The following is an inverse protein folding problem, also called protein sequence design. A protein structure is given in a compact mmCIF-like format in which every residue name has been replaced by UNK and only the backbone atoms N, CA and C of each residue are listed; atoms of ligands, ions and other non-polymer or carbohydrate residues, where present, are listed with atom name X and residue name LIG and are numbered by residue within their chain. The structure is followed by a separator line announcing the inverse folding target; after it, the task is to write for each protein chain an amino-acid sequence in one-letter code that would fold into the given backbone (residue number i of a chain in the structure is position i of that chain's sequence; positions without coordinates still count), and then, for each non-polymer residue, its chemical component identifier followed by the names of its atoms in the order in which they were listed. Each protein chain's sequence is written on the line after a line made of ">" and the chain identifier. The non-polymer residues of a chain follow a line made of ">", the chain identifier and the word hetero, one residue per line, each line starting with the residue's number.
data_IF_185504583930
#
_entry.id   IF_185504583930
#
_cell.length_a   1.000
_cell.length_b   1.000
_cell.length_c   1.000
_cell.angle_alpha   90.00
_cell.angle_beta   90.00
_cell.angle_gamma   90.00
#
_symmetry.space_group_name_H-M   'P 1'
#
loop_
_entity.id
_entity.type
_entity.pdbx_description
1 polymer ?
#
# COMPACT_ATOMS: atom_id res chain seq x y z
N UNK A 1 15.56 -5.56 -24.79
CA UNK A 1 14.46 -6.42 -23.45
C UNK A 1 15.29 -4.72 -22.56
N UNK A 2 16.27 -4.77 -22.64
CA UNK A 2 16.75 -3.43 -21.40
C UNK A 2 16.36 -1.75 -22.45
N UNK A 3 16.92 -1.96 -24.33
CA UNK A 3 16.45 -0.80 -24.55
C UNK A 3 15.22 -0.67 -24.43
N UNK A 4 14.37 -1.57 -24.80
CA UNK A 4 12.74 -1.29 -24.66
C UNK A 4 12.67 -0.81 -23.40
N UNK A 5 12.74 -1.15 -21.88
CA UNK A 5 12.36 -0.51 -21.02
C UNK A 5 13.25 0.66 -20.88
N UNK A 6 14.06 1.10 -21.32
CA UNK A 6 14.08 2.29 -21.30
C UNK A 6 13.50 3.69 -21.79
N UNK A 7 12.98 2.73 -23.47
CA UNK A 7 11.67 4.43 -24.06
C UNK A 7 10.32 4.33 -23.69
N UNK A 8 10.22 2.83 -22.65
CA UNK A 8 8.84 3.16 -22.42
C UNK A 8 8.18 4.18 -21.12
N UNK A 9 7.97 5.43 -21.54
CA UNK A 9 6.91 6.48 -20.58
C UNK A 9 5.80 5.87 -19.65
N UNK A 10 6.09 6.20 -18.41
CA UNK A 10 5.02 5.82 -17.27
C UNK A 10 3.70 6.56 -17.65
N UNK A 11 2.84 6.01 -17.83
CA UNK A 11 0.99 6.42 -17.52
C UNK A 11 0.89 7.00 -16.27
N UNK A 12 0.81 7.97 -15.23
CA UNK A 12 0.65 8.03 -14.13
C UNK A 12 -0.66 8.60 -14.05
N UNK A 13 -1.52 7.79 -12.62
CA UNK A 13 -2.50 7.93 -11.99
C UNK A 13 -1.99 9.21 -10.94
N UNK A 14 -2.67 10.23 -10.58
CA UNK A 14 -2.56 11.10 -9.68
C UNK A 14 -3.73 10.75 -8.65
N UNK A 15 -3.50 10.91 -7.06
CA UNK A 15 -4.60 10.72 -6.23
C UNK A 15 -3.44 11.66 -5.07
N UNK A 16 -4.87 12.05 -4.22
CA UNK A 16 -4.56 12.83 -2.82
C UNK A 16 -3.71 12.05 -2.17
N UNK A 17 -2.14 13.00 -1.62
CA UNK A 17 -1.48 12.88 -0.29
C UNK A 17 -2.29 12.98 1.02
N UNK A 18 -2.07 12.50 1.47
CA UNK A 18 -2.53 12.49 3.43
C UNK A 18 -1.70 13.61 4.51
N UNK A 19 -0.51 13.94 4.03
CA UNK A 19 -0.12 14.93 5.33
C UNK A 19 0.15 14.48 6.30
N UNK A 20 -0.01 13.33 6.82
CA UNK A 20 0.21 12.79 8.30
C UNK A 20 1.04 11.61 8.33
N UNK A 21 1.39 11.63 9.48
CA UNK A 21 2.41 10.58 9.85
C UNK A 21 1.45 9.23 9.93
N UNK A 22 2.31 8.00 9.18
CA UNK A 22 1.77 6.97 8.95
C UNK A 22 2.55 5.94 10.21
N UNK A 23 3.70 6.19 10.67
CA UNK A 23 4.26 5.73 11.70
C UNK A 23 4.14 4.61 12.72
N UNK A 24 3.72 3.40 12.92
CA UNK A 24 3.71 2.87 14.13
C UNK A 24 1.81 1.98 14.01
N UNK A 25 1.42 2.92 12.94
CA UNK A 25 -0.09 2.38 12.90
C UNK A 25 -0.11 1.19 12.65
N UNK A 26 -1.24 0.51 13.94
CA UNK A 26 -1.60 -0.95 13.89
C UNK A 26 -2.96 -1.32 13.32
N UNK A 27 -3.58 -0.17 12.96
CA UNK A 27 -4.96 -0.84 12.16
C UNK A 27 -5.85 -0.19 11.33
N UNK A 28 -6.41 -0.66 10.19
CA UNK A 28 -6.44 -0.11 9.22
C UNK A 28 -7.72 1.31 9.58
N UNK A 29 -7.85 1.21 10.19
CA UNK A 29 -9.13 2.32 10.24
C UNK A 29 -8.18 3.80 11.21
N UNK A 30 -7.06 3.31 11.52
CA UNK A 30 -5.92 4.57 11.91
C UNK A 30 -5.47 5.20 10.73
N UNK A 31 -5.26 4.52 10.05
CA UNK A 31 -4.32 5.10 8.31
C UNK A 31 -5.65 6.67 8.31
N UNK A 32 -4.83 7.43 7.46
CA UNK A 32 -5.16 8.36 6.78
C UNK A 32 -6.18 7.98 6.00
N UNK A 33 -7.77 8.66 5.58
CA UNK A 33 -8.56 8.41 4.47
C UNK A 33 -7.67 7.90 3.12
N UNK A 34 -6.85 9.32 2.82
CA UNK A 34 -6.58 8.90 1.40
C UNK A 34 -5.23 8.14 1.71
N UNK A 35 -4.69 7.24 2.70
CA UNK A 35 -3.77 6.48 2.62
C UNK A 35 -4.40 5.36 2.27
N UNK A 36 -5.26 4.92 2.95
CA UNK A 36 -6.64 3.82 2.72
C UNK A 36 -6.92 3.90 1.12
N UNK A 37 -7.68 5.20 0.23
CA UNK A 37 -7.38 4.95 -1.11
C UNK A 37 -6.73 4.66 -1.45
N UNK A 38 -5.47 5.06 -1.45
CA UNK A 38 -4.56 4.99 -2.07
C UNK A 38 -4.13 3.01 -2.04
N UNK A 39 -3.83 2.47 -0.91
CA UNK A 39 -3.67 1.04 -0.70
C UNK A 39 -5.21 0.17 -1.45
N UNK A 40 -5.90 0.77 -1.33
CA UNK A 40 -7.50 -0.04 -1.95
C UNK A 40 -6.91 0.37 -3.66
N UNK A 41 -6.72 1.47 -4.31
CA UNK A 41 -6.51 1.68 -5.49
C UNK A 41 -5.36 0.09 -6.26
N UNK A 42 -3.95 0.31 -5.34
CA UNK A 42 -3.53 -0.88 -6.03
C UNK A 42 -3.68 -2.27 -5.62
N UNK A 43 -4.71 -2.59 -4.77
CA UNK A 43 -5.43 -3.66 -4.60
C UNK A 43 -6.46 -4.29 -6.15
N UNK A 44 -7.22 -3.32 -6.20
CA UNK A 44 -7.79 -3.16 -7.18
C UNK A 44 -7.14 -3.16 -8.99
N UNK A 45 -6.07 -2.57 -8.78
CA UNK A 45 -5.25 -2.23 -10.01
C UNK A 45 -4.40 -3.62 -10.27
N UNK A 46 -3.97 -3.93 -9.32
CA UNK A 46 -3.32 -5.03 -9.20
C UNK A 46 -4.07 -6.55 -9.42
N UNK A 47 -5.54 -6.38 -8.96
CA UNK A 47 -5.94 -7.36 -9.13
C UNK A 47 -5.66 -8.96 -8.06
N UNK A 48 -4.98 -7.78 -6.73
CA UNK A 48 -4.60 -8.76 -5.58
C UNK A 48 -4.98 -8.43 -4.48
N UNK A 49 -4.98 -9.25 -3.42
CA UNK A 49 -5.66 -8.83 -2.22
C UNK A 49 -4.17 -8.36 -1.55
N UNK A 50 -4.33 -7.66 -0.40
CA UNK A 50 -2.96 -7.14 0.17
C UNK A 50 -3.29 -7.48 1.80
N UNK A 51 -2.35 -8.41 2.08
CA UNK A 51 -2.81 -9.11 3.46
C UNK A 51 -2.05 -8.46 4.79
N UNK A 52 -0.92 -7.93 4.46
CA UNK A 52 -0.30 -6.93 5.52
C UNK A 52 0.30 -5.79 4.78
N UNK A 53 0.39 -4.94 5.77
CA UNK A 53 1.05 -3.28 5.77
C UNK A 53 1.58 -2.97 6.77
N UNK A 54 3.31 -2.79 6.37
CA UNK A 54 4.28 -2.43 7.27
C UNK A 54 4.35 -0.87 7.41
N UNK A 55 4.49 -0.72 8.92
CA UNK A 55 4.40 1.17 8.93
C UNK A 55 5.23 1.90 9.16
N UNK A 56 6.41 0.49 10.03
CA UNK A 56 7.74 1.11 10.81
C UNK A 56 8.51 -0.21 10.09
N UNK A 57 10.02 0.12 10.75
CA UNK A 57 10.72 -0.81 10.77
C UNK A 57 10.37 -1.95 11.72
N UNK A 58 10.13 -1.86 13.12
CA UNK A 58 9.51 -2.51 14.03
C UNK A 58 8.49 -3.64 14.02
N UNK A 59 8.97 -4.90 14.22
CA UNK A 59 8.16 -5.99 13.70
C UNK A 59 6.75 -5.81 14.24
N UNK A 60 6.34 -5.27 15.42
CA UNK A 60 4.56 -4.63 16.24
C UNK A 60 4.04 -3.95 15.74
N UNK A 61 5.00 -3.06 14.30
CA UNK A 61 4.47 -1.84 13.18
C UNK A 61 3.74 -2.08 12.35
N UNK A 62 2.90 -3.43 12.31
CA UNK A 62 2.30 -4.09 11.04
C UNK A 62 0.89 -4.12 11.06
N UNK A 63 0.04 -3.91 10.26
CA UNK A 63 -1.33 -3.70 10.21
C UNK A 63 -1.85 -5.18 9.23
N UNK A 64 -2.64 -6.57 9.91
CA UNK A 64 -2.63 -7.33 9.39
C UNK A 64 -4.31 -7.60 9.56
N UNK A 65 -4.44 -7.48 7.86
CA UNK A 65 -5.66 -7.37 7.37
C UNK A 65 -6.22 -8.71 7.32
N UNK A 66 -5.21 -9.80 6.78
CA UNK A 66 -5.34 -11.39 6.69
C UNK A 66 -4.19 -12.15 6.78
N UNK A 67 -4.64 -12.99 7.40
CA UNK A 67 -3.30 -14.07 8.27
C UNK A 67 -3.34 -14.52 7.03
N UNK A 68 -2.15 -14.87 6.65
CA UNK A 68 -1.89 -15.65 4.96
C UNK A 68 -1.72 -17.37 5.32
N UNK A 69 -1.43 -17.34 7.08
CA UNK A 69 -1.32 -18.65 7.69
C UNK A 69 -2.63 -19.19 8.18
N UNK A 70 -4.00 -18.36 8.06
CA UNK A 70 -4.98 -18.68 8.69
C UNK A 70 -5.80 -19.63 7.58
N UNK A 71 -5.84 -21.34 8.36
CA UNK A 71 -6.70 -21.60 7.36
C UNK A 71 -8.23 -21.72 7.33
#
# INVERSE_FOLDING_TARGET
>A
ALQDQIEVKPIYKRMDGWLKNTKGIKKWDDLPTNAQKYISFIQDFCGVKISSISTSPSREDSILIEDPFKH
#
